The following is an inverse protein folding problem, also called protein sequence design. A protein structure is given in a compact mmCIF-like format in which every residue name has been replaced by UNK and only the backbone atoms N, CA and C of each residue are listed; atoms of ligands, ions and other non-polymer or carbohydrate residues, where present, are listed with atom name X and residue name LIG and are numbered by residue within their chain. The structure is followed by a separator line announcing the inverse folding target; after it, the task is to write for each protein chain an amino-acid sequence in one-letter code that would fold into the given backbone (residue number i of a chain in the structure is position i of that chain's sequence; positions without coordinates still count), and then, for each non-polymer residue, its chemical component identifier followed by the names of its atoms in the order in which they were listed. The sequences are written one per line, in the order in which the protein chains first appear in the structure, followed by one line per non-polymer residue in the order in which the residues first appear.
data_IF_022503446328
#
_entry.id   IF_022503446328
#
_cell.length_a   1.000
_cell.length_b   1.000
_cell.length_c   1.000
_cell.angle_alpha   90.00
_cell.angle_beta   90.00
_cell.angle_gamma   90.00
#
_symmetry.space_group_name_H-M   'P 1'
#
loop_
_entity.id
_entity.type
_entity.pdbx_description
1 polymer ?
#
# COMPACT_ATOMS: atom_id res chain seq x y z
N UNK A 1 -20.37 8.95 9.67
CA UNK A 1 -19.32 8.30 8.03
C UNK A 1 -19.65 9.92 7.53
N UNK A 2 -17.93 10.16 6.70
CA UNK A 2 -18.34 11.51 5.65
C UNK A 2 -18.20 10.81 4.25
N UNK A 3 -18.77 11.73 3.56
CA UNK A 3 -19.09 11.97 2.31
C UNK A 3 -17.80 12.53 1.49
N UNK A 4 -17.35 11.54 0.50
CA UNK A 4 -16.23 12.30 -0.21
C UNK A 4 -16.84 12.42 -1.79
N UNK A 5 -16.54 13.61 -2.20
CA UNK A 5 -16.93 14.11 -3.83
C UNK A 5 -15.78 14.39 -4.56
N UNK A 6 -15.26 13.79 -5.54
CA UNK A 6 -13.90 14.07 -6.32
C UNK A 6 -14.23 13.82 -7.66
N UNK A 7 -13.68 14.69 -9.18
CA UNK A 7 -13.91 14.34 -10.30
C UNK A 7 -13.17 13.27 -10.55
N UNK A 8 -13.23 12.48 -11.43
CA UNK A 8 -12.30 11.55 -11.99
C UNK A 8 -12.49 11.32 -13.22
N UNK A 9 -11.24 10.48 -13.91
CA UNK A 9 -11.79 10.48 -15.28
C UNK A 9 -12.45 9.68 -15.96
N UNK A 10 -12.95 9.94 -17.38
CA UNK A 10 -13.81 8.71 -17.42
C UNK A 10 -13.20 7.62 -17.58
N UNK A 11 -11.79 7.16 -17.94
CA UNK A 11 -11.53 5.98 -17.80
C UNK A 11 -11.16 5.55 -16.47
N UNK A 12 -11.19 6.14 -15.50
CA UNK A 12 -11.22 5.58 -14.46
C UNK A 12 -12.54 5.61 -13.50
N UNK A 13 -13.55 6.15 -14.18
CA UNK A 13 -14.61 5.79 -13.87
C UNK A 13 -15.49 4.32 -14.04
N UNK A 14 -15.17 3.89 -15.49
CA UNK A 14 -15.14 3.10 -16.56
C UNK A 14 -14.48 1.66 -15.96
N UNK A 15 -13.09 1.93 -15.47
CA UNK A 15 -12.35 0.82 -15.05
C UNK A 15 -13.03 0.39 -13.59
N UNK A 16 -13.37 1.37 -12.65
CA UNK A 16 -14.26 1.29 -11.33
C UNK A 16 -15.41 0.14 -11.43
N UNK A 17 -16.39 0.58 -12.86
CA UNK A 17 -17.26 -0.03 -13.43
C UNK A 17 -17.21 -1.47 -13.64
N UNK A 18 -15.82 -1.97 -14.39
CA UNK A 18 -15.75 -2.93 -14.91
C UNK A 18 -15.49 -4.16 -13.15
N UNK A 19 -14.58 -3.55 -12.27
CA UNK A 19 -13.71 -3.84 -11.36
C UNK A 19 -15.15 -4.36 -10.16
N UNK A 20 -16.05 -3.14 -10.37
CA UNK A 20 -16.95 -3.48 -9.72
C UNK A 20 -18.11 -4.99 -9.99
N UNK A 21 -18.49 -4.87 -10.92
CA UNK A 21 -19.18 -5.97 -11.40
C UNK A 21 -18.86 -7.17 -11.37
N UNK A 22 -16.93 -7.40 -11.90
CA UNK A 22 -16.43 -8.51 -11.82
C UNK A 22 -16.19 -8.94 -10.35
N UNK A 23 -16.30 -8.17 -9.66
CA UNK A 23 -15.57 -8.49 -7.97
C UNK A 23 -16.82 -8.22 -7.04
N UNK A 24 -18.38 -8.40 -8.27
CA UNK A 24 -19.69 -8.48 -7.33
C UNK A 24 -19.92 -7.42 -6.24
N UNK A 25 -19.11 -6.19 -5.84
CA UNK A 25 -19.21 -5.34 -5.17
C UNK A 25 -19.53 -3.86 -5.70
N UNK A 26 -19.85 -2.76 -4.78
CA UNK A 26 -20.42 -1.61 -4.85
C UNK A 26 -19.17 -1.23 -5.57
N UNK A 27 -19.29 0.33 -6.22
CA UNK A 27 -17.90 1.32 -6.52
C UNK A 27 -17.61 1.66 -5.04
N UNK A 28 -18.55 2.20 -4.07
CA UNK A 28 -18.12 2.72 -3.15
C UNK A 28 -17.16 1.64 -1.98
N UNK A 29 -17.36 0.33 -1.98
CA UNK A 29 -16.47 -0.25 -1.53
C UNK A 29 -14.90 -0.78 -1.97
N UNK A 30 -15.16 -0.65 -2.89
CA UNK A 30 -14.07 -0.71 -3.82
C UNK A 30 -13.51 0.35 -3.63
N UNK A 31 -13.52 1.68 -3.66
CA UNK A 31 -12.92 3.47 -3.66
C UNK A 31 -12.49 3.48 -2.22
N UNK A 32 -13.27 2.82 -0.98
CA UNK A 32 -13.29 2.74 0.58
C UNK A 32 -11.46 1.63 0.49
N UNK A 33 -12.04 0.82 0.09
CA UNK A 33 -10.57 -0.36 -0.29
C UNK A 33 -9.37 0.00 -0.39
N UNK A 34 -9.69 0.62 -1.70
CA UNK A 34 -8.29 1.40 -2.41
C UNK A 34 -7.77 2.52 -1.40
N UNK A 35 -8.70 3.40 -1.04
CA UNK A 35 -8.07 4.34 -0.44
C UNK A 35 -7.52 4.04 1.13
N UNK A 36 -8.01 2.80 1.80
CA UNK A 36 -7.55 2.22 3.09
C UNK A 36 -6.25 1.50 3.07
N UNK A 37 -5.98 1.15 1.66
CA UNK A 37 -5.07 0.08 1.12
C UNK A 37 -3.84 1.53 0.64
N UNK A 38 -4.17 2.27 -0.14
CA UNK A 38 -2.99 3.51 -0.50
C UNK A 38 -2.57 3.91 0.74
N UNK A 39 -3.21 4.63 1.73
CA UNK A 39 -3.16 4.96 2.73
C UNK A 39 -2.09 4.15 4.02
N UNK A 40 -2.42 2.89 4.16
CA UNK A 40 -1.36 2.07 4.48
C UNK A 40 0.02 1.70 3.95
N UNK A 41 -0.10 1.70 2.24
CA UNK A 41 1.37 1.72 1.24
C UNK A 41 1.82 2.81 1.79
N UNK A 42 0.87 3.91 1.89
CA UNK A 42 1.86 5.63 1.89
C UNK A 42 2.67 5.71 3.30
N UNK A 43 2.15 4.84 4.39
CA UNK A 43 2.82 4.65 5.66
C UNK A 43 3.70 4.01 5.79
N UNK A 44 3.97 2.73 5.05
CA UNK A 44 5.20 2.08 4.75
C UNK A 44 6.35 2.71 4.16
N UNK A 45 5.68 3.58 2.76
CA UNK A 45 6.69 4.14 2.48
C UNK A 45 7.16 5.12 2.92
N UNK A 46 7.15 5.79 3.52
CA UNK A 46 7.49 7.07 4.66
C UNK A 46 8.59 6.26 5.47
N UNK A 47 8.12 5.17 6.04
CA UNK A 47 9.23 4.66 6.64
C UNK A 47 10.58 4.33 6.09
N UNK A 48 10.37 3.54 5.25
CA UNK A 48 11.32 3.24 4.28
C UNK A 48 12.16 4.31 3.81
N UNK A 49 11.71 5.28 3.67
CA UNK A 49 12.51 6.43 2.66
C UNK A 49 13.46 7.27 4.16
N UNK A 50 12.53 7.14 5.50
CA UNK A 50 13.41 7.67 6.59
C UNK A 50 14.49 6.65 6.92
N UNK A 51 14.32 5.35 7.03
CA UNK A 51 15.49 5.07 7.17
C UNK A 51 16.36 4.82 6.03
N UNK A 52 15.93 5.11 5.00
CA UNK A 52 17.05 4.66 3.33
C UNK A 52 17.70 6.37 3.56
N UNK A 53 17.34 7.14 4.23
CA UNK A 53 18.09 8.43 4.20
C UNK A 53 18.72 8.70 5.68
N UNK A 54 18.65 7.33 6.51
CA UNK A 54 19.26 7.68 7.96
C UNK A 54 20.95 7.07 8.00
N UNK A 55 21.96 8.10 7.87
CA UNK A 55 23.34 7.40 7.63
C UNK A 55 23.63 7.15 8.66
N UNK A 56 23.00 6.88 9.50
CA UNK A 56 23.14 5.82 10.68
C UNK A 56 22.80 3.91 10.63
N UNK A 57 21.63 4.21 9.85
CA UNK A 57 21.55 2.98 9.64
C UNK A 57 22.80 1.90 9.43
N UNK A 58 22.73 0.77 10.17
CA UNK A 58 23.58 -0.01 9.53
C UNK A 58 23.57 -1.07 8.82
N UNK A 59 24.76 -1.11 7.69
CA UNK A 59 24.94 -1.61 6.52
C UNK A 59 24.97 -2.94 7.15
N UNK A 60 24.24 -4.13 6.81
CA UNK A 60 24.24 -5.53 7.45
C UNK A 60 24.80 -6.67 6.42
N UNK A 61 25.56 -6.99 6.76
CA UNK A 61 26.00 -8.25 5.97
C UNK A 61 24.89 -9.43 5.71
N UNK A 62 24.75 -9.84 4.49
CA UNK A 62 23.35 -10.94 4.24
C UNK A 62 23.89 -12.15 4.48
N UNK A 63 25.04 -12.79 4.42
CA UNK A 63 25.23 -14.27 5.35
C UNK A 63 25.37 -14.24 6.92
N UNK A 64 25.62 -12.82 7.89
CA UNK A 64 25.11 -13.15 8.44
C UNK A 64 23.93 -13.07 9.20
N UNK A 65 23.14 -12.22 8.63
CA UNK A 65 21.47 -12.07 8.74
C UNK A 65 20.98 -13.51 8.59
N UNK A 66 21.30 -14.09 7.41
CA UNK A 66 20.75 -15.16 6.93
C UNK A 66 21.12 -16.28 8.03
N UNK A 67 21.93 -16.48 8.36
CA UNK A 67 22.55 -16.84 9.25
C UNK A 67 21.61 -17.20 10.40
N UNK A 68 21.34 -15.54 11.37
CA UNK A 68 20.74 -15.22 12.52
C UNK A 68 18.84 -15.78 12.15
N UNK A 69 18.89 -15.35 11.20
CA UNK A 69 16.91 -15.69 10.86
C UNK A 69 17.07 -17.27 10.53
N UNK A 70 17.77 -18.06 10.35
CA UNK A 70 17.76 -19.72 10.38
C UNK A 70 17.54 -20.66 11.35
N UNK A 71 18.73 -19.62 12.15
CA UNK A 71 18.34 -19.77 13.93
C UNK A 71 17.82 -19.00 15.03
N UNK A 72 16.82 -18.38 14.67
CA UNK A 72 15.63 -17.85 15.23
C UNK A 72 14.91 -18.71 15.22
N UNK A 73 13.96 -19.05 16.47
CA UNK A 73 13.05 -19.91 16.72
C UNK A 73 11.78 -18.82 16.75
#
# INVERSE_FOLDING_TARGET
MHQITARVPDGLAKALDEAAAELKRSRADIIRQALERYLEDLDDLSVVLERLHDPADPVLDWDQVRHELRNSD
#
